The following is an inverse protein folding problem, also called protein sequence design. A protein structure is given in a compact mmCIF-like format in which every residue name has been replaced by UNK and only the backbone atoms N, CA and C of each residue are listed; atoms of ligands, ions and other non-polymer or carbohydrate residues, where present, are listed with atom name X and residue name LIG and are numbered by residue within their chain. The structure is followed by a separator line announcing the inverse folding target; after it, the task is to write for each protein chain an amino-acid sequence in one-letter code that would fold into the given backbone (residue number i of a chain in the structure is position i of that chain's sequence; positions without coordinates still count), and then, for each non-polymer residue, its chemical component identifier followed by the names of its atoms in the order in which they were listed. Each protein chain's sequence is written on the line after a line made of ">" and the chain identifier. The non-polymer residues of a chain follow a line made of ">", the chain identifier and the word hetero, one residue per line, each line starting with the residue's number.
data_IF_416359476379
#
_entry.id   IF_416359476379
#
_cell.length_a   1.000
_cell.length_b   1.000
_cell.length_c   1.000
_cell.angle_alpha   90.00
_cell.angle_beta   90.00
_cell.angle_gamma   90.00
#
_symmetry.space_group_name_H-M   'P 1'
#
loop_
_entity.id
_entity.type
_entity.pdbx_description
1 polymer ?
#
# COMPACT_ATOMS: atom_id res chain seq x y z
N UNK A 1 -14.16 -23.49 -3.17
CA UNK A 1 -12.83 -22.70 -2.96
C UNK A 1 -13.00 -22.97 -1.20
N UNK A 2 -11.71 -23.54 -1.37
CA UNK A 2 -11.02 -23.51 0.25
C UNK A 2 -10.10 -22.29 0.75
N UNK A 3 -10.83 -21.97 1.89
CA UNK A 3 -10.09 -21.12 2.30
C UNK A 3 -8.59 -20.73 2.69
N UNK A 4 -7.73 -22.00 2.19
CA UNK A 4 -6.10 -22.22 2.33
C UNK A 4 -5.47 -21.49 0.94
N UNK A 5 -6.39 -21.28 0.22
CA UNK A 5 -5.48 -20.68 -1.10
C UNK A 5 -5.86 -19.45 -1.36
N UNK A 6 -6.18 -18.75 -0.26
CA UNK A 6 -6.10 -17.15 0.02
C UNK A 6 -4.66 -17.10 0.50
N UNK A 7 -4.05 -17.80 1.59
CA UNK A 7 -3.09 -17.04 2.22
C UNK A 7 -1.86 -17.57 1.95
N UNK A 8 -1.68 -17.51 0.15
CA UNK A 8 -0.15 -17.35 -0.12
C UNK A 8 -0.01 -16.28 -1.16
N UNK A 9 -0.78 -15.51 -0.97
CA UNK A 9 -0.74 -14.48 -2.05
C UNK A 9 -0.25 -12.53 -1.03
N UNK A 10 -0.21 -12.53 0.32
CA UNK A 10 -0.06 -12.07 1.20
C UNK A 10 1.08 -12.01 1.70
N UNK A 11 1.70 -13.27 2.45
CA UNK A 11 2.81 -13.85 2.91
C UNK A 11 4.94 -13.58 2.15
N UNK A 12 4.77 -13.06 0.85
CA UNK A 12 5.65 -12.40 0.13
C UNK A 12 5.97 -11.39 0.34
N UNK A 13 5.60 -10.49 0.59
CA UNK A 13 5.79 -9.32 -0.14
C UNK A 13 6.76 -8.34 0.86
N UNK A 14 6.73 -8.19 2.20
CA UNK A 14 7.04 -6.96 3.26
C UNK A 14 8.39 -6.90 3.91
N UNK A 15 9.53 -7.27 3.21
CA UNK A 15 10.50 -7.00 3.78
C UNK A 15 11.43 -6.01 3.78
N UNK A 16 11.27 -4.61 4.01
CA UNK A 16 11.59 -3.51 3.46
C UNK A 16 11.10 -2.07 4.19
N UNK A 17 11.79 -1.50 5.79
CA UNK A 17 12.41 -0.18 5.21
C UNK A 17 11.60 0.94 6.47
N UNK A 18 11.80 0.45 8.12
CA UNK A 18 11.61 1.07 9.03
C UNK A 18 13.30 2.13 9.26
N UNK A 19 12.97 3.14 8.65
CA UNK A 19 14.45 3.46 8.68
C UNK A 19 14.39 5.35 8.71
N UNK A 20 13.91 6.07 9.76
CA UNK A 20 13.46 7.58 10.26
C UNK A 20 12.49 7.88 11.49
N UNK A 21 13.27 8.85 12.31
CA UNK A 21 12.99 9.43 13.43
C UNK A 21 13.24 9.10 15.17
N UNK A 22 14.19 8.47 15.01
CA UNK A 22 14.58 8.73 16.74
C UNK A 22 15.38 9.74 17.36
N UNK A 23 15.57 10.82 17.99
CA UNK A 23 16.22 11.79 17.88
C UNK A 23 15.63 12.60 19.14
N UNK A 24 15.69 12.21 20.31
CA UNK A 24 16.13 12.72 21.76
C UNK A 24 17.28 12.89 22.24
N UNK A 25 18.36 13.40 21.60
CA UNK A 25 19.49 13.49 22.54
C UNK A 25 20.35 12.44 23.13
N UNK A 26 20.84 11.37 22.39
CA UNK A 26 22.30 10.64 22.72
C UNK A 26 23.52 10.72 21.28
N UNK A 27 24.68 11.64 21.66
CA UNK A 27 25.47 11.55 20.75
C UNK A 27 25.33 9.66 19.77
N UNK A 28 24.63 9.64 19.35
CA UNK A 28 25.13 8.09 18.31
C UNK A 28 26.26 8.45 17.48
N UNK A 29 26.86 7.80 16.92
CA UNK A 29 27.56 7.60 15.90
C UNK A 29 27.03 6.43 15.12
N UNK A 30 26.17 7.25 14.05
CA UNK A 30 24.97 6.62 12.63
C UNK A 30 25.91 5.69 11.85
N UNK A 31 25.83 4.46 12.77
CA UNK A 31 26.49 3.49 11.48
C UNK A 31 24.89 2.84 10.69
N UNK A 32 24.81 3.33 9.55
CA UNK A 32 23.66 2.81 8.26
C UNK A 32 23.32 1.46 8.82
N UNK A 33 21.85 1.38 9.42
CA UNK A 33 21.03 0.13 9.37
C UNK A 33 20.36 0.12 7.84
N UNK A 34 20.40 -1.31 7.52
CA UNK A 34 19.58 -1.63 6.49
C UNK A 34 18.70 -2.63 7.03
N UNK A 35 17.47 -2.39 6.74
CA UNK A 35 15.82 -3.04 7.28
C UNK A 35 15.44 -4.16 6.75
N UNK A 36 15.67 -5.20 6.67
CA UNK A 36 15.50 -6.53 6.23
C UNK A 36 13.98 -7.08 6.57
N UNK A 37 13.33 -6.59 6.60
CA UNK A 37 11.48 -7.17 7.06
C UNK A 37 10.80 -6.46 8.10
N UNK A 38 9.64 -6.88 7.73
CA UNK A 38 8.61 -6.50 8.10
C UNK A 38 7.62 -7.38 7.99
N UNK A 39 7.21 -8.08 9.42
CA UNK A 39 6.12 -9.35 9.92
C UNK A 39 4.84 -9.07 9.52
N UNK A 40 4.08 -9.59 8.87
CA UNK A 40 2.49 -8.96 9.42
C UNK A 40 1.98 -10.54 9.87
N UNK A 41 1.35 -10.15 11.03
CA UNK A 41 0.75 -11.40 12.37
C UNK A 41 -1.04 -11.10 12.35
N UNK A 42 -1.58 -12.60 12.47
CA UNK A 42 -3.11 -12.51 12.51
C UNK A 42 -3.20 -13.19 13.70
N UNK A 43 -3.90 -12.38 14.97
CA UNK A 43 -4.83 -12.29 16.18
C UNK A 43 -5.77 -12.31 16.28
N UNK A 44 -6.76 -13.13 15.77
CA UNK A 44 -8.56 -13.22 16.26
C UNK A 44 -9.09 -12.59 17.65
N UNK A 45 -8.03 -12.33 18.65
CA UNK A 45 -8.03 -12.74 19.63
C UNK A 45 -7.90 -11.18 20.80
N UNK A 46 -7.46 -10.23 20.12
CA UNK A 46 -6.49 -8.92 20.53
C UNK A 46 -7.31 -7.95 21.14
N UNK A 47 -7.89 -7.35 22.23
CA UNK A 47 -8.48 -5.68 22.65
C UNK A 47 -7.44 -4.65 21.93
N UNK A 48 -8.02 -3.68 21.88
CA UNK A 48 -7.58 -2.22 21.74
C UNK A 48 -6.10 -2.13 21.76
N UNK A 49 -5.11 -2.99 22.31
CA UNK A 49 -4.03 -2.56 22.79
C UNK A 49 -2.49 -2.90 21.94
N UNK A 50 -2.33 -1.71 21.14
CA UNK A 50 -1.08 -2.08 20.44
C UNK A 50 0.31 -1.64 20.89
N UNK A 51 0.57 -3.19 21.50
CA UNK A 51 1.50 -3.33 21.56
C UNK A 51 3.01 -3.67 20.76
N UNK A 52 4.18 -3.04 20.67
CA UNK A 52 5.10 -2.88 19.93
C UNK A 52 5.86 -4.04 20.40
N UNK A 53 6.31 -4.75 20.10
CA UNK A 53 7.60 -5.73 21.09
C UNK A 53 8.61 -5.76 20.04
N UNK A 54 9.99 -5.29 20.68
CA UNK A 54 10.91 -4.58 19.98
C UNK A 54 12.07 -5.99 20.95
N UNK A 55 12.37 -7.25 20.71
CA UNK A 55 13.39 -8.12 20.68
C UNK A 55 14.57 -8.07 20.44
N UNK A 56 15.61 -7.06 21.76
CA UNK A 56 16.65 -7.29 21.54
C UNK A 56 17.37 -8.52 21.46
N UNK A 57 18.09 -8.97 20.08
CA UNK A 57 19.06 -10.38 20.32
C UNK A 57 19.33 -9.81 18.91
N UNK A 58 20.83 -10.27 18.90
CA UNK A 58 21.84 -9.73 17.94
C UNK A 58 21.47 -10.93 16.72
N UNK A 59 20.50 -10.58 15.88
CA UNK A 59 20.30 -10.77 14.26
C UNK A 59 18.96 -10.39 13.67
N UNK A 60 18.83 -9.42 12.53
CA UNK A 60 17.84 -9.03 11.74
C UNK A 60 16.82 -9.03 12.21
N UNK A 61 16.52 -7.56 12.63
CA UNK A 61 14.96 -7.00 13.52
C UNK A 61 13.88 -6.57 12.37
N UNK A 62 12.71 -7.85 12.38
CA UNK A 62 11.92 -7.51 12.00
C UNK A 62 10.26 -6.78 12.87
N UNK A 63 9.74 -6.35 11.51
CA UNK A 63 8.83 -5.27 12.57
C UNK A 63 7.86 -6.24 12.78
N UNK A 64 6.76 -6.61 13.22
CA UNK A 64 5.28 -7.37 13.06
C UNK A 64 4.39 -6.33 13.46
N UNK A 65 3.80 -6.20 12.25
CA UNK A 65 2.41 -5.45 12.16
C UNK A 65 1.09 -6.53 12.08
N UNK A 66 0.33 -6.01 13.39
CA UNK A 66 -0.57 -7.29 13.34
C UNK A 66 -1.95 -6.41 12.94
N UNK A 67 -2.63 -6.81 11.72
CA UNK A 67 -4.10 -6.30 11.20
C UNK A 67 -5.17 -6.59 12.43
N UNK A 68 -6.31 -5.66 12.91
CA UNK A 68 -6.77 -6.34 14.30
C UNK A 68 -7.73 -7.06 13.02
N UNK A 69 -8.80 -6.59 11.68
CA UNK A 69 -9.84 -6.57 11.57
C UNK A 69 -9.53 -7.28 9.85
N UNK A 70 -10.70 -8.02 9.68
CA UNK A 70 -10.95 -8.10 8.08
C UNK A 70 -11.11 -7.36 6.79
N UNK A 71 -11.20 -6.18 7.67
CA UNK A 71 -10.85 -5.21 6.46
C UNK A 71 -9.73 -4.07 6.04
N UNK A 72 -8.60 -5.16 7.16
CA UNK A 72 -7.10 -4.90 6.95
C UNK A 72 -7.42 -3.00 7.37
N UNK A 73 -7.76 -2.69 8.09
CA UNK A 73 -7.68 -0.95 8.18
C UNK A 73 -6.47 -1.04 9.37
N UNK A 74 -5.80 -0.24 8.92
CA UNK A 74 -4.58 0.52 9.45
C UNK A 74 -4.91 1.33 10.63
N UNK A 75 -4.20 0.62 11.52
CA UNK A 75 -5.02 1.05 13.50
C UNK A 75 -4.44 2.75 13.10
N UNK A 76 -5.03 3.00 14.02
CA UNK A 76 -5.34 4.37 13.79
C UNK A 76 -6.10 5.58 13.01
N UNK A 77 -6.21 4.72 11.91
CA UNK A 77 -7.14 5.18 11.17
C UNK A 77 -8.84 4.43 10.76
N UNK A 78 -9.51 5.68 9.93
CA UNK A 78 -11.04 4.49 9.70
C UNK A 78 -11.14 4.21 8.13
N UNK A 79 -10.37 4.88 7.22
CA UNK A 79 -10.90 4.56 5.67
C UNK A 79 -9.46 4.19 5.35
N UNK A 80 -8.48 3.67 5.75
CA UNK A 80 -6.99 3.09 5.32
C UNK A 80 -6.93 1.87 5.46
N UNK A 81 -7.52 0.68 4.27
CA UNK A 81 -8.00 -0.40 4.11
C UNK A 81 -8.85 -1.01 3.09
N UNK A 82 -9.57 -1.89 3.57
CA UNK A 82 -10.56 -2.30 2.04
C UNK A 82 -11.87 -2.03 2.94
N UNK A 83 -12.05 -0.93 1.90
CA UNK A 83 -13.28 0.05 2.05
C UNK A 83 -13.10 0.92 3.73
N UNK A 84 -13.75 1.22 4.53
CA UNK A 84 -13.81 1.60 5.79
C UNK A 84 -14.67 1.43 6.87
N UNK A 85 -14.32 1.72 7.87
CA UNK A 85 -15.16 1.37 9.37
C UNK A 85 -15.98 2.61 9.71
N UNK A 86 -16.05 3.67 9.32
CA UNK A 86 -16.29 5.01 9.12
C UNK A 86 -17.83 5.16 9.39
N UNK A 87 -18.27 5.50 10.76
CA UNK A 87 -19.48 5.77 10.78
C UNK A 87 -20.28 7.03 9.85
N UNK A 88 -19.57 8.28 9.40
CA UNK A 88 -19.81 8.75 8.25
C UNK A 88 -18.69 9.65 7.57
N UNK A 89 -18.83 10.83 6.80
CA UNK A 89 -17.64 10.95 5.84
C UNK A 89 -16.56 11.89 6.89
N UNK A 90 -17.17 12.36 8.26
CA UNK A 90 -16.08 13.44 9.18
C UNK A 90 -15.52 12.51 9.80
N UNK A 91 -16.03 11.17 10.21
CA UNK A 91 -15.51 10.10 11.03
C UNK A 91 -14.62 10.24 10.64
N UNK A 92 -13.36 10.13 11.32
CA UNK A 92 -11.99 10.34 11.00
C UNK A 92 -11.28 9.58 12.20
N UNK A 93 -9.98 8.86 12.29
CA UNK A 93 -9.09 8.26 13.34
C UNK A 93 -8.09 9.03 14.14
N UNK A 94 -7.27 8.71 14.83
CA UNK A 94 -6.63 9.57 14.83
C UNK A 94 -5.49 9.99 14.40
N UNK A 95 -5.05 9.21 13.46
CA UNK A 95 -4.10 9.86 12.24
C UNK A 95 -4.78 10.80 10.85
N UNK A 96 -5.30 11.67 11.62
CA UNK A 96 -6.71 12.37 11.06
C UNK A 96 -5.95 12.99 9.16
N UNK A 97 -4.55 13.21 9.13
CA UNK A 97 -4.62 13.57 8.13
C UNK A 97 -4.02 12.57 6.69
N UNK A 98 -3.51 11.67 7.24
CA UNK A 98 -3.48 10.61 6.44
C UNK A 98 -4.74 9.59 6.19
N UNK A 99 -5.71 9.81 7.30
CA UNK A 99 -6.99 9.21 6.94
C UNK A 99 -8.21 9.56 5.99
N UNK A 100 -7.74 11.11 5.87
CA UNK A 100 -8.08 11.98 4.61
C UNK A 100 -7.54 11.81 3.76
N UNK A 101 -6.41 11.20 3.42
CA UNK A 101 -5.76 10.92 2.00
C UNK A 101 -6.49 9.48 1.93
N UNK A 102 -7.13 8.63 2.47
CA UNK A 102 -6.84 7.29 2.43
C UNK A 102 -8.99 7.50 1.94
N UNK A 103 -9.47 8.15 2.79
CA UNK A 103 -11.13 8.67 2.60
C UNK A 103 -11.47 9.58 1.43
N UNK A 104 -10.16 10.75 0.86
CA UNK A 104 -10.44 10.79 -0.62
C UNK A 104 -10.10 9.56 -1.82
N UNK A 105 -9.30 8.57 -1.63
CA UNK A 105 -9.08 7.61 -2.31
C UNK A 105 -9.85 6.64 -2.54
N UNK A 106 -10.47 6.33 -1.30
CA UNK A 106 -11.84 5.25 -1.06
C UNK A 106 -13.22 6.37 -2.25
N UNK A 107 -12.98 7.40 -2.40
CA UNK A 107 -13.60 8.02 -3.11
C UNK A 107 -13.65 8.23 -4.20
N UNK A 108 -12.62 7.29 -5.02
CA UNK A 108 -12.99 7.60 -6.46
C UNK A 108 -13.67 7.19 -7.43
N UNK A 109 -13.78 8.40 -8.04
CA UNK A 109 -15.20 8.21 -9.37
C UNK A 109 -14.98 6.73 -9.92
N UNK A 110 -14.09 6.06 -10.07
CA UNK A 110 -13.40 4.94 -11.50
C UNK A 110 -12.88 3.83 -10.77
N UNK A 111 -13.81 2.74 -10.39
CA UNK A 111 -12.87 1.88 -9.31
C UNK A 111 -13.06 0.02 -10.45
N UNK A 112 -12.71 -0.38 -10.42
CA UNK A 112 -12.87 -1.90 -10.50
C UNK A 112 -12.64 -2.76 -9.11
N UNK A 113 -14.16 -2.84 -8.43
CA UNK A 113 -13.99 -4.09 -7.20
C UNK A 113 -13.62 -5.54 -7.87
N UNK A 114 -13.22 -6.11 -6.21
CA UNK A 114 -12.72 -7.15 -6.43
C UNK A 114 -13.59 -7.96 -7.01
N UNK A 115 -13.13 -8.66 -7.55
CA UNK A 115 -13.09 -9.59 -8.83
C UNK A 115 -14.03 -9.78 -9.58
N UNK A 116 -14.59 -8.03 -9.56
CA UNK A 116 -15.65 -7.49 -10.74
C UNK A 116 -14.44 -7.16 -12.23
N UNK A 117 -15.50 -7.50 -13.57
CA UNK A 117 -14.98 -7.12 -14.82
C UNK A 117 -15.72 -5.46 -14.99
N UNK A 118 -14.83 -4.15 -15.45
CA UNK A 118 -15.12 -2.59 -15.67
C UNK A 118 -14.23 -2.76 -16.93
N UNK A 119 -14.64 -1.58 -17.78
CA UNK A 119 -14.09 -1.62 -19.14
C UNK A 119 -13.17 -2.41 -19.74
N UNK A 120 -13.33 -3.64 -20.08
CA UNK A 120 -13.07 -4.86 -20.03
C UNK A 120 -11.61 -5.48 -19.39
N UNK A 121 -11.57 -4.68 -18.43
CA UNK A 121 -10.73 -5.53 -17.50
C UNK A 121 -11.16 -6.31 -16.25
N UNK A 122 -10.69 -7.20 -15.96
CA UNK A 122 -11.20 -7.68 -14.48
C UNK A 122 -9.89 -8.03 -14.04
N UNK A 123 -10.12 -7.41 -12.30
CA UNK A 123 -9.59 -7.51 -11.31
C UNK A 123 -9.60 -8.83 -10.67
N UNK A 124 -8.47 -8.89 -10.51
CA UNK A 124 -8.19 -10.47 -9.85
C UNK A 124 -7.68 -10.28 -8.50
N UNK A 125 -7.40 -9.17 -7.89
CA UNK A 125 -7.33 -8.74 -6.67
C UNK A 125 -8.44 -9.02 -5.68
N UNK A 126 -8.18 -9.46 -4.15
CA UNK A 126 -9.36 -9.61 -3.42
C UNK A 126 -9.51 -8.00 -2.60
N UNK A 127 -9.03 -7.41 -3.24
CA UNK A 127 -9.23 -5.77 -2.69
C UNK A 127 -9.24 -4.60 -4.37
N UNK A 128 -10.54 -3.38 -4.05
CA UNK A 128 -10.63 -2.61 -5.25
C UNK A 128 -9.16 -2.06 -5.97
N UNK A 129 -9.36 -2.02 -7.07
CA UNK A 129 -8.45 -1.34 -8.10
C UNK A 129 -8.79 0.03 -8.72
N UNK A 130 -8.11 1.19 -8.81
CA UNK A 130 -8.87 2.29 -8.61
C UNK A 130 -7.66 2.79 -9.84
N UNK A 131 -8.21 4.24 -10.77
CA UNK A 131 -7.96 4.99 -12.12
C UNK A 131 -6.35 5.20 -11.40
N UNK A 132 -5.51 5.24 -12.15
CA UNK A 132 -4.15 5.97 -12.08
C UNK A 132 -3.91 7.18 -11.71
N UNK A 133 -5.11 8.43 -11.98
CA UNK A 133 -5.12 9.37 -11.17
C UNK A 133 -5.69 9.40 -9.91
N UNK A 134 -6.63 8.67 -9.46
CA UNK A 134 -6.73 8.37 -8.04
C UNK A 134 -5.56 8.41 -7.33
N UNK A 135 -4.64 6.97 -7.57
CA UNK A 135 -3.83 6.47 -7.11
C UNK A 135 -2.57 7.55 -7.16
N UNK A 136 -2.68 8.06 -8.40
CA UNK A 136 -1.22 9.39 -8.11
C UNK A 136 -1.74 10.68 -7.26
N UNK A 137 -3.28 10.68 -7.07
CA UNK A 137 -3.21 11.88 -5.94
C UNK A 137 -3.08 11.45 -4.71
N UNK A 138 -3.50 9.95 -4.56
CA UNK A 138 -3.12 9.28 -3.11
C UNK A 138 -1.48 9.22 -2.71
N UNK A 139 -1.29 9.28 -4.04
CA UNK A 139 0.80 9.09 -3.65
C UNK A 139 0.88 10.61 -3.06
N UNK A 140 0.42 11.53 -3.80
CA UNK A 140 0.99 13.04 -3.37
C UNK A 140 0.02 13.19 -2.27
N UNK A 141 -0.73 12.76 -2.46
CA UNK A 141 -1.34 13.26 -0.50
C UNK A 141 -0.27 13.06 0.66
N UNK A 142 -0.30 11.60 0.42
CA UNK A 142 0.63 10.69 1.44
C UNK A 142 2.08 11.40 1.90
N UNK A 143 2.79 12.07 0.64
CA UNK A 143 3.71 12.81 0.23
C UNK A 143 3.66 13.76 0.80
N UNK A 144 2.55 14.47 0.57
CA UNK A 144 2.66 15.95 1.32
C UNK A 144 2.29 15.84 2.77
N UNK A 145 1.36 14.91 3.56
CA UNK A 145 1.59 14.78 5.07
C UNK A 145 2.76 14.49 5.41
N UNK A 146 3.48 13.38 5.08
CA UNK A 146 5.14 13.10 5.21
C UNK A 146 5.37 13.05 6.87
N UNK A 147 4.50 12.11 7.68
CA UNK A 147 4.59 11.51 8.80
C UNK A 147 4.55 10.09 8.60
N UNK A 148 4.98 9.81 10.14
CA UNK A 148 5.23 8.59 10.30
C UNK A 148 4.33 7.64 9.56
N UNK A 149 2.98 7.84 9.57
CA UNK A 149 1.64 6.84 9.13
C UNK A 149 1.39 6.74 8.03
N UNK A 150 1.62 8.13 7.24
CA UNK A 150 1.23 8.29 5.70
C UNK A 150 2.61 7.80 5.15
N UNK A 151 3.92 7.57 5.81
CA UNK A 151 4.89 6.89 5.34
C UNK A 151 5.25 5.56 5.17
N UNK A 152 4.44 5.01 6.24
CA UNK A 152 4.11 3.63 6.12
C UNK A 152 3.09 3.39 5.51
N UNK A 153 2.09 4.15 5.43
CA UNK A 153 0.59 3.63 4.28
C UNK A 153 1.51 3.61 2.84
N UNK A 154 1.85 4.50 2.78
CA UNK A 154 2.75 4.56 1.04
C UNK A 154 3.60 3.91 1.05
N UNK A 155 4.54 3.24 1.87
CA UNK A 155 4.84 1.65 1.58
C UNK A 155 4.06 0.91 1.44
N UNK A 156 3.06 0.26 2.38
CA UNK A 156 2.22 -0.51 1.96
C UNK A 156 1.19 -0.60 0.70
N UNK A 157 0.81 0.51 0.52
CA UNK A 157 -0.05 0.64 -0.60
C UNK A 157 0.98 0.61 -2.37
N UNK A 158 1.73 1.42 -1.81
CA UNK A 158 2.84 1.26 -3.19
C UNK A 158 4.09 0.50 -3.30
N UNK A 159 4.38 -0.12 -2.59
CA UNK A 159 5.58 -0.96 -2.61
C UNK A 159 5.21 -2.41 -2.23
N UNK A 160 4.01 -3.04 -0.66
CA UNK A 160 4.01 -3.84 -0.16
C UNK A 160 2.58 -5.01 -1.10
N UNK A 161 2.14 -4.00 -1.66
CA UNK A 161 0.78 -4.65 -1.95
C UNK A 161 1.22 -4.44 -3.66
N UNK A 162 1.88 -4.41 -3.97
CA UNK A 162 2.54 -4.24 -5.61
C UNK A 162 1.53 -4.43 -6.56
N UNK A 163 0.29 -3.41 -5.94
CA UNK A 163 -1.13 -3.24 -6.97
C UNK A 163 -1.11 -2.51 -8.28
N UNK A 164 -1.81 -2.35 -9.22
CA UNK A 164 -1.86 -1.84 -10.48
C UNK A 164 -2.85 -1.13 -10.39
N UNK A 165 -3.07 0.11 -11.30
CA UNK A 165 -3.55 1.00 -11.63
C UNK A 165 -3.94 0.74 -12.88
N UNK A 166 -5.42 1.40 -13.33
CA UNK A 166 -5.84 1.52 -14.92
C UNK A 166 -5.97 3.01 -15.32
N UNK A 167 -5.87 2.85 -16.64
CA UNK A 167 -6.16 4.24 -17.02
C UNK A 167 -6.03 3.75 -18.67
N UNK A 168 -7.39 4.53 -19.03
CA UNK A 168 -7.34 4.52 -21.09
C UNK A 168 -6.02 5.29 -21.50
N UNK A 169 -5.00 4.30 -22.23
CA UNK A 169 -3.96 4.67 -22.85
C UNK A 169 -3.52 4.15 -24.58
N UNK A 170 -2.96 4.50 -25.16
CA UNK A 170 -2.46 3.59 -26.17
C UNK A 170 -2.16 2.30 -25.93
N UNK A 171 -2.01 1.09 -27.19
CA UNK A 171 -1.49 -0.06 -26.94
C UNK A 171 -0.11 -0.09 -26.40
N UNK A 172 0.19 -0.67 -25.15
CA UNK A 172 1.69 -0.77 -24.47
C UNK A 172 2.35 -1.65 -25.52
N UNK A 173 3.61 -1.27 -25.69
CA UNK A 173 4.16 -2.07 -27.01
C UNK A 173 6.10 -2.63 -26.10
N UNK A 174 6.28 -1.98 -24.84
CA UNK A 174 7.42 -2.12 -23.62
C UNK A 174 7.33 -1.30 -22.80
N UNK A 175 8.57 -1.48 -22.11
CA UNK A 175 9.24 -0.40 -20.79
C UNK A 175 10.41 -0.20 -21.41
N UNK A 176 10.49 1.23 -21.09
CA UNK A 176 12.55 1.62 -21.04
C UNK A 176 12.87 1.73 -19.68
N UNK A 177 12.02 1.85 -18.54
CA UNK A 177 12.60 1.94 -17.19
C UNK A 177 11.76 1.16 -15.98
N UNK A 178 12.36 0.43 -15.24
CA UNK A 178 12.39 -0.55 -14.38
C UNK A 178 12.68 0.10 -12.88
N UNK A 179 11.59 -0.46 -12.19
CA UNK A 179 11.92 -0.62 -10.68
C UNK A 179 13.11 -1.62 -10.66
N UNK A 180 14.20 -1.62 -9.37
CA UNK A 180 15.44 -2.53 -9.39
C UNK A 180 14.41 -3.48 -8.02
N UNK A 181 14.01 -2.84 -6.95
CA UNK A 181 13.71 -3.51 -5.77
C UNK A 181 11.91 -2.88 -5.59
N UNK A 182 11.23 -3.81 -4.81
CA UNK A 182 11.30 -5.38 -4.42
C UNK A 182 11.31 -6.20 -5.08
N UNK A 183 9.61 -5.99 -6.57
CA UNK A 183 9.66 -6.48 -7.54
C UNK A 183 9.92 -5.31 -8.59
N UNK A 184 10.05 -6.02 -9.95
CA UNK A 184 10.09 -5.12 -11.37
C UNK A 184 9.29 -4.46 -11.33
N UNK A 185 8.55 -3.46 -11.43
CA UNK A 185 7.97 -2.49 -11.96
C UNK A 185 7.98 -1.66 -13.24
N UNK A 186 7.39 -1.51 -13.78
CA UNK A 186 7.60 -0.46 -15.50
C UNK A 186 7.38 1.01 -14.91
N UNK A 187 8.19 1.69 -15.30
CA UNK A 187 7.89 3.16 -14.84
C UNK A 187 7.61 3.93 -15.94
N UNK A 188 8.10 3.47 -17.16
CA UNK A 188 8.35 4.41 -18.39
C UNK A 188 7.93 2.92 -19.86
N UNK A 189 6.89 3.18 -19.91
CA UNK A 189 6.27 2.52 -20.82
C UNK A 189 6.24 3.11 -22.69
N UNK A 190 6.15 2.12 -23.49
CA UNK A 190 6.30 2.75 -24.96
C UNK A 190 4.74 2.10 -25.88
N UNK A 191 4.52 2.81 -26.45
CA UNK A 191 2.89 2.76 -26.72
C UNK A 191 2.96 2.29 -28.25
N UNK A 192 1.79 2.15 -28.99
CA UNK A 192 1.45 1.65 -30.29
C UNK A 192 0.61 3.24 -30.95
N UNK A 193 1.12 4.11 -30.73
CA UNK A 193 -0.32 5.37 -30.88
C UNK A 193 -0.75 5.14 -32.50
N UNK A 194 -1.01 4.32 -33.07
CA UNK A 194 -1.37 4.52 -34.55
C UNK A 194 -2.60 3.54 -33.81
N UNK A 195 -3.06 2.83 -32.75
CA UNK A 195 -4.07 2.19 -32.71
C UNK A 195 -4.75 3.16 -31.72
N UNK A 196 -6.78 2.61 -31.65
CA UNK A 196 -7.04 3.18 -30.56
C UNK A 196 -6.45 2.61 -28.74
N UNK A 197 -7.11 3.94 -28.25
CA UNK A 197 -6.48 3.70 -26.88
C UNK A 197 -7.86 2.71 -26.42
N UNK A 198 -7.59 1.77 -25.38
CA UNK A 198 -8.27 1.23 -24.61
C UNK A 198 -7.82 1.13 -23.11
N UNK A 199 -8.02 0.66 -22.02
CA UNK A 199 -8.25 0.65 -20.97
C UNK A 199 -6.82 -0.22 -20.38
N UNK A 200 -5.93 -0.32 -19.76
CA UNK A 200 -5.03 -1.02 -19.66
C UNK A 200 -4.37 -0.95 -17.71
N UNK A 201 -3.64 -2.02 -17.53
CA UNK A 201 -3.20 -2.36 -16.43
C UNK A 201 -1.79 -1.24 -16.35
N UNK A 202 -1.47 -0.33 -15.44
CA UNK A 202 -0.43 0.10 -15.26
C UNK A 202 0.42 -0.11 -13.70
N UNK A 203 1.95 -0.20 -13.40
CA UNK A 203 2.57 -0.52 -12.05
C UNK A 203 2.67 1.36 -11.82
N UNK A 204 2.61 0.90 -10.08
CA UNK A 204 2.63 2.41 -8.98
C UNK A 204 3.93 2.72 -9.02
N UNK A 205 4.17 3.54 -9.04
CA UNK A 205 6.26 3.92 -8.58
C UNK A 205 6.14 3.93 -7.23
N UNK A 206 7.21 3.39 -7.06
CA UNK A 206 7.57 2.65 -5.82
C UNK A 206 7.21 4.41 -4.62
N UNK A 207 6.99 3.90 -3.50
CA UNK A 207 6.78 4.99 -2.26
C UNK A 207 8.03 6.06 -1.72
#
# INVERSE_FOLDING_TARGET
>A
MNDYEYSNQICDIIFVFIYRESQENTEFHFSKCSVDGLKITWNDSIDQDFEYKVSHGKTTEMVEMCMPNRQFIYPGTKWCGQGNIADDYDDLGVYRDTDKCCRAHDKCPDTIEAYQTEHNLTNPAFYTRLSCECDMEFYRCLKSVNDFSSNQMGTIYFVALGTQCFKEDYPVTGCTEYTYFPFRKCLQYTFDETQEKHYQWFDLPNY
#
